data_IF_547442714996
#
_entry.id   IF_547442714996
#
_cell.length_a   1.000
_cell.length_b   1.000
_cell.length_c   1.000
_cell.angle_alpha   90.00
_cell.angle_beta   90.00
_cell.angle_gamma   90.00
#
_symmetry.space_group_name_H-M   'P 1'
#
loop_
_entity.id
_entity.type
_entity.pdbx_description
1 polymer ?
#
# COMPACT_ATOMS: atom_id res chain seq x y z
N UNK A 1 6.07 -6.83 20.82
CA UNK A 1 4.97 -5.80 20.30
C UNK A 1 4.34 -6.08 19.19
N UNK A 2 3.24 -5.88 19.03
CA UNK A 2 1.94 -6.59 18.11
C UNK A 2 2.08 -5.72 17.35
N UNK A 3 2.43 -5.45 16.31
CA UNK A 3 2.27 -5.01 15.00
C UNK A 3 0.84 -5.27 14.14
N UNK A 4 0.05 -4.94 14.60
CA UNK A 4 -1.31 -4.42 13.65
C UNK A 4 -1.22 -4.41 12.60
N UNK A 5 -1.18 -5.95 11.71
CA UNK A 5 -1.37 -5.80 10.61
C UNK A 5 -2.26 -5.27 9.55
N UNK A 6 -2.83 -4.50 8.72
CA UNK A 6 -4.11 -4.10 8.13
C UNK A 6 -3.51 -4.39 6.97
N UNK A 7 -4.30 -5.30 6.09
CA UNK A 7 -4.28 -5.52 4.35
C UNK A 7 -5.82 -4.49 4.16
N UNK A 8 -5.99 -4.01 3.02
CA UNK A 8 -7.24 -3.87 2.76
C UNK A 8 -7.22 -4.11 1.17
N UNK A 9 -7.79 -4.97 0.76
CA UNK A 9 -8.20 -4.87 -1.09
C UNK A 9 -9.17 -4.51 -1.34
N UNK A 10 -9.34 -3.62 -2.38
CA UNK A 10 -10.24 -2.97 -2.91
C UNK A 10 -10.52 -3.52 -4.04
N UNK A 11 -11.67 -3.92 -4.31
CA UNK A 11 -11.74 -4.34 -5.63
C UNK A 11 -12.72 -3.87 -6.19
N UNK A 12 -12.60 -3.31 -7.25
CA UNK A 12 -14.04 -2.69 -8.11
C UNK A 12 -14.13 -3.52 -9.43
N UNK A 13 -15.47 -4.02 -9.36
CA UNK A 13 -16.54 -5.03 -10.18
C UNK A 13 -17.47 -4.04 -11.27
N UNK A 14 -17.49 -4.15 -12.27
CA UNK A 14 -18.62 -3.23 -13.16
C UNK A 14 -20.03 -3.87 -12.63
N UNK A 15 -21.13 -2.75 -12.65
CA UNK A 15 -22.48 -3.14 -12.80
C UNK A 15 -23.24 -2.95 -14.64
N UNK A 16 -24.02 -4.10 -14.35
CA UNK A 16 -24.93 -3.79 -15.44
C UNK A 16 -25.24 -5.22 -16.29
N UNK A 17 -25.37 -6.41 -15.97
CA UNK A 17 -26.87 -7.13 -17.46
C UNK A 17 -27.63 -7.68 -15.65
N UNK A 18 -29.16 -7.75 -15.88
CA UNK A 18 -30.00 -8.35 -14.96
C UNK A 18 -29.34 -9.64 -14.50
N UNK A 19 -29.49 -9.94 -12.92
CA UNK A 19 -28.77 -11.24 -12.36
C UNK A 19 -29.34 -12.51 -12.56
N UNK A 20 -28.11 -13.19 -13.35
CA UNK A 20 -28.49 -14.60 -12.95
C UNK A 20 -28.29 -14.89 -11.76
N UNK A 21 -28.78 -15.42 -11.16
CA UNK A 21 -28.66 -15.27 -9.14
C UNK A 21 -27.12 -16.26 -9.18
N UNK A 22 -26.08 -15.91 -8.72
CA UNK A 22 -24.51 -16.77 -8.49
C UNK A 22 -25.02 -17.74 -7.65
N UNK A 23 -24.35 -19.29 -8.05
CA UNK A 23 -24.85 -20.17 -7.45
C UNK A 23 -23.84 -19.81 -6.00
N UNK A 24 -24.23 -20.85 -4.95
CA UNK A 24 -23.75 -20.76 -3.65
C UNK A 24 -22.43 -20.46 -3.57
N UNK A 25 -21.77 -19.64 -2.53
CA UNK A 25 -19.99 -20.35 -2.26
C UNK A 25 -20.52 -21.06 -0.96
N UNK A 26 -19.75 -22.57 -1.07
CA UNK A 26 -19.29 -23.09 -0.39
C UNK A 26 -17.87 -23.10 -0.67
N UNK A 27 -17.00 -23.20 0.78
CA UNK A 27 -15.49 -23.40 0.72
C UNK A 27 -14.81 -23.40 -0.86
N UNK A 28 -14.50 -22.16 -1.50
CA UNK A 28 -13.69 -23.06 -2.83
C UNK A 28 -14.19 -20.89 -3.62
N UNK A 29 -13.72 -20.29 -3.16
CA UNK A 29 -13.20 -18.60 -4.07
C UNK A 29 -12.23 -19.18 -4.67
N UNK A 30 -12.65 -18.88 -5.97
CA UNK A 30 -11.75 -18.66 -6.87
C UNK A 30 -11.26 -17.65 -6.89
N UNK A 31 -9.65 -17.85 -6.91
CA UNK A 31 -8.70 -16.52 -6.85
C UNK A 31 -8.54 -15.54 -7.96
N UNK A 32 -8.59 -14.13 -7.41
CA UNK A 32 -8.24 -13.55 -8.48
C UNK A 32 -8.06 -13.36 -9.75
N UNK A 33 -7.13 -14.51 -9.78
CA UNK A 33 -6.49 -14.66 -11.39
C UNK A 33 -7.24 -15.57 -11.94
N UNK A 34 -8.44 -16.09 -11.56
CA UNK A 34 -9.17 -16.82 -12.29
C UNK A 34 -10.80 -15.85 -12.58
N UNK A 35 -10.45 -14.89 -12.67
CA UNK A 35 -11.43 -13.25 -13.05
C UNK A 35 -11.16 -12.81 -14.38
N UNK A 36 -11.01 -13.30 -15.60
CA UNK A 36 -10.95 -12.55 -16.57
C UNK A 36 -11.88 -11.26 -16.99
N UNK A 37 -12.91 -10.82 -15.87
CA UNK A 37 -13.83 -9.52 -16.10
C UNK A 37 -13.12 -8.74 -14.96
N UNK A 38 -11.99 -9.01 -14.38
CA UNK A 38 -11.28 -7.97 -13.40
C UNK A 38 -10.63 -7.04 -14.30
N UNK A 39 -10.90 -5.37 -14.84
CA UNK A 39 -10.47 -4.84 -14.75
C UNK A 39 -9.09 -3.86 -14.11
N UNK A 40 -9.31 -3.93 -12.94
CA UNK A 40 -8.05 -3.57 -12.14
C UNK A 40 -7.92 -4.40 -10.74
N UNK A 41 -6.52 -4.40 -10.08
CA UNK A 41 -6.46 -4.80 -8.79
C UNK A 41 -5.98 -3.58 -7.82
N UNK A 42 -6.49 -2.95 -6.69
CA UNK A 42 -5.42 -2.22 -5.91
C UNK A 42 -5.25 -2.74 -4.72
N UNK A 43 -4.21 -2.99 -4.19
CA UNK A 43 -3.93 -3.02 -2.85
C UNK A 43 -3.12 -2.51 -2.34
N UNK A 44 -3.54 -2.10 -0.88
CA UNK A 44 -2.52 -1.14 0.30
C UNK A 44 -2.79 -2.31 1.10
N UNK A 45 -1.32 -1.54 1.53
CA UNK A 45 0.02 -2.32 2.73
C UNK A 45 -0.13 -1.11 3.33
N UNK A 46 0.28 -1.37 4.88
CA UNK A 46 1.00 0.08 6.05
C UNK A 46 1.43 -1.16 6.57
N UNK A 47 3.12 -0.65 7.21
CA UNK A 47 4.05 -1.58 8.04
C UNK A 47 3.92 -2.86 7.53
N UNK A 48 4.07 -3.53 8.38
CA UNK A 48 4.13 -5.41 7.98
C UNK A 48 2.45 -5.44 7.49
N UNK A 49 2.25 -4.87 6.79
CA UNK A 49 1.13 -5.30 5.97
C UNK A 49 1.60 -5.20 4.24
N UNK A 50 2.79 -4.46 4.08
CA UNK A 50 2.98 -4.34 3.06
C UNK A 50 3.62 -5.33 2.52
N UNK A 51 4.03 -6.51 3.21
CA UNK A 51 4.21 -7.46 2.71
C UNK A 51 2.95 -8.81 2.41
N UNK A 52 2.12 -8.48 2.74
CA UNK A 52 0.81 -9.25 2.60
C UNK A 52 -0.16 -8.12 1.16
N UNK A 53 0.40 -7.01 0.98
CA UNK A 53 -0.01 -6.44 -0.01
C UNK A 53 0.65 -6.86 -1.35
N UNK A 54 2.27 -6.87 -1.20
CA UNK A 54 3.42 -7.08 -2.59
C UNK A 54 2.70 -8.34 -2.81
N UNK A 55 2.72 -9.74 -1.81
CA UNK A 55 2.86 -10.52 -2.05
C UNK A 55 1.01 -10.88 -3.03
N UNK A 56 0.35 -10.55 -2.67
CA UNK A 56 -1.04 -10.50 -3.63
C UNK A 56 -1.02 -10.05 -5.25
N UNK A 57 -0.57 -8.69 -5.12
CA UNK A 57 -0.20 -8.10 -5.91
C UNK A 57 0.80 -8.90 -7.04
N UNK A 58 1.70 -9.81 -6.37
CA UNK A 58 2.77 -10.62 -7.04
C UNK A 58 2.35 -11.78 -7.69
N UNK A 59 1.49 -12.53 -6.38
CA UNK A 59 0.17 -13.94 -7.35
C UNK A 59 -0.78 -13.12 -7.62
N UNK A 60 -1.58 -12.09 -8.00
CA UNK A 60 -2.09 -11.86 -8.93
C UNK A 60 -1.76 -12.14 -10.48
N UNK A 61 -0.64 -11.13 -10.95
CA UNK A 61 0.17 -11.00 -11.91
C UNK A 61 0.75 -12.05 -12.47
N UNK A 62 1.18 -13.02 -11.29
CA UNK A 62 1.87 -14.19 -11.62
C UNK A 62 0.78 -15.51 -12.52
N UNK A 63 -0.65 -15.53 -11.93
CA UNK A 63 -1.59 -16.64 -11.89
C UNK A 63 -2.33 -16.03 -13.34
N UNK A 64 -2.61 -14.70 -13.17
CA UNK A 64 -3.38 -14.03 -14.74
C UNK A 64 -2.67 -13.76 -15.49
N UNK A 65 -1.35 -13.69 -15.82
CA UNK A 65 -0.43 -13.97 -16.75
C UNK A 65 -0.61 -12.80 -17.63
N UNK A 66 -1.08 -12.83 -19.30
CA UNK A 66 -1.07 -11.79 -20.35
C UNK A 66 -2.66 -11.03 -20.11
N UNK A 67 -3.48 -12.22 -19.47
CA UNK A 67 -5.00 -11.87 -19.67
C UNK A 67 -5.35 -10.96 -18.10
N UNK A 68 -4.52 -10.59 -17.47
CA UNK A 68 -4.54 -9.77 -15.92
C UNK A 68 -5.50 -8.45 -16.02
N UNK A 69 -6.30 -7.87 -15.58
CA UNK A 69 -6.66 -6.31 -15.40
C UNK A 69 -4.99 -5.78 -14.53
N UNK A 70 -5.28 -4.51 -14.65
CA UNK A 70 -4.18 -3.32 -14.38
C UNK A 70 -3.96 -3.67 -12.89
N UNK A 71 -2.84 -3.94 -12.16
CA UNK A 71 -2.38 -3.99 -10.51
C UNK A 71 -1.42 -2.80 -10.47
N UNK A 72 -2.04 -2.01 -9.34
CA UNK A 72 -1.78 -0.79 -8.26
C UNK A 72 -1.34 -1.19 -7.28
N UNK A 73 -0.05 -1.01 -6.82
CA UNK A 73 0.25 -1.47 -5.15
C UNK A 73 0.15 0.15 -4.57
N UNK A 74 -0.61 0.34 -3.44
CA UNK A 74 -0.10 1.65 -2.81
C UNK A 74 0.62 1.22 -1.07
N UNK A 75 1.82 1.87 -0.80
CA UNK A 75 2.75 1.43 0.50
C UNK A 75 2.16 2.54 1.40
N UNK A 76 2.21 2.55 2.51
CA UNK A 76 2.05 3.54 3.56
C UNK A 76 2.57 3.32 4.92
N UNK A 77 4.41 3.62 4.92
CA UNK A 77 5.12 3.31 5.48
C UNK A 77 5.00 1.86 5.53
N UNK A 78 5.68 1.04 5.10
CA UNK A 78 5.55 -0.23 4.77
C UNK A 78 6.99 -0.75 5.52
N UNK A 79 7.04 -2.11 6.49
CA UNK A 79 7.92 -2.50 7.46
C UNK A 79 8.38 -3.19 6.46
N UNK A 80 10.04 -2.94 5.73
CA UNK A 80 10.51 -3.93 4.73
C UNK A 80 11.85 -4.90 5.72
N UNK A 81 11.76 -5.02 6.54
CA UNK A 81 12.62 -5.89 7.17
C UNK A 81 11.87 -6.99 7.27
N UNK A 82 12.69 -8.50 7.29
CA UNK A 82 12.41 -9.80 7.57
C UNK A 82 12.88 -9.97 9.32
N UNK A 83 12.61 -10.53 10.19
CA UNK A 83 13.13 -10.98 10.98
C UNK A 83 14.93 -11.19 11.05
N UNK A 84 15.03 -12.03 10.17
CA UNK A 84 16.51 -12.21 9.98
C UNK A 84 17.41 -11.13 9.53
N UNK A 85 16.76 -10.32 8.86
CA UNK A 85 17.32 -8.83 8.12
C UNK A 85 17.11 -7.95 9.53
N UNK A 86 16.69 -7.74 10.27
CA UNK A 86 16.78 -6.76 11.32
C UNK A 86 18.12 -6.91 12.20
N UNK A 87 19.38 -5.90 11.82
CA UNK A 87 20.46 -6.50 12.28
C UNK A 87 21.08 -5.70 12.30
N UNK A 88 21.79 -5.01 14.05
CA UNK A 88 22.88 -3.49 13.47
C UNK A 88 24.11 -3.94 12.72
N UNK A 89 24.00 -2.30 12.33
CA UNK A 89 23.98 -1.14 11.98
C UNK A 89 22.42 -1.61 11.56
N UNK A 90 21.40 -0.77 11.97
CA UNK A 90 20.14 -0.66 11.22
C UNK A 90 20.36 0.57 9.60
N UNK A 91 21.21 -0.29 8.95
CA UNK A 91 21.33 0.33 7.56
C UNK A 91 19.75 1.13 7.45
N UNK A 92 19.87 2.25 6.25
CA UNK A 92 18.54 2.87 5.99
C UNK A 92 17.82 2.29 5.29
N UNK A 93 17.16 0.63 5.55
CA UNK A 93 16.34 -0.07 5.40
C UNK A 93 16.69 -0.83 3.56
N UNK A 94 17.91 -0.55 2.65
CA UNK A 94 17.67 -0.26 1.51
C UNK A 94 18.36 -1.79 1.33
N UNK A 95 18.55 -2.80 2.37
CA UNK A 95 19.26 -4.01 1.83
C UNK A 95 18.03 -5.07 2.12
N UNK A 96 17.39 -4.57 2.94
CA UNK A 96 15.69 -5.23 3.28
C UNK A 96 14.87 -5.54 2.24
N UNK A 97 14.67 -6.60 2.42
CA UNK A 97 13.54 -7.81 1.14
C UNK A 97 12.91 -6.90 0.82
N UNK A 98 12.10 -6.04 1.67
CA UNK A 98 10.79 -5.04 1.26
C UNK A 98 11.26 -4.06 0.28
N UNK A 99 12.27 -3.43 0.63
CA UNK A 99 13.24 -2.23 -0.07
C UNK A 99 13.77 -2.85 -1.48
N UNK A 100 13.91 -4.27 -1.36
CA UNK A 100 13.90 -4.53 -3.28
C UNK A 100 12.92 -5.29 -3.98
N UNK A 101 12.02 -5.49 -3.20
CA UNK A 101 11.06 -6.35 -3.67
C UNK A 101 9.28 -5.54 -4.10
N UNK A 102 9.27 -4.45 -2.98
CA UNK A 102 7.80 -3.75 -2.89
C UNK A 102 7.70 -3.25 -4.19
N UNK A 103 6.57 -3.61 -4.71
CA UNK A 103 5.89 -2.88 -5.91
C UNK A 103 6.48 -3.65 -7.58
N UNK A 104 8.29 -4.64 -7.44
CA UNK A 104 8.54 -5.10 -8.74
C UNK A 104 7.40 -5.87 -9.41
N UNK A 105 6.70 -6.46 -9.42
CA UNK A 105 5.52 -6.87 -10.21
C UNK A 105 4.10 -6.04 -10.58
N UNK A 106 4.16 -4.70 -9.74
CA UNK A 106 2.82 -4.06 -10.29
C UNK A 106 3.11 -3.24 -11.25
N UNK A 107 1.89 -2.60 -12.16
CA UNK A 107 2.29 -2.19 -13.14
C UNK A 107 2.52 -0.37 -12.64
N UNK A 108 1.54 0.02 -11.78
CA UNK A 108 2.06 1.34 -10.78
C UNK A 108 2.27 0.68 -9.31
N UNK A 109 3.18 1.33 -8.42
CA UNK A 109 3.01 1.18 -7.21
C UNK A 109 4.04 2.52 -6.34
N UNK A 110 3.16 3.06 -5.32
CA UNK A 110 3.64 3.73 -4.84
C UNK A 110 4.16 4.08 -3.73
N UNK A 111 4.71 5.27 -2.71
CA UNK A 111 4.75 4.86 -1.36
C UNK A 111 4.51 6.20 -0.62
N UNK A 112 3.73 5.98 0.36
CA UNK A 112 3.56 7.35 1.07
C UNK A 112 4.48 6.89 2.40
N UNK A 113 5.21 7.50 2.36
CA UNK A 113 6.18 7.60 3.13
C UNK A 113 6.01 8.83 4.26
N UNK A 114 6.60 8.78 5.96
CA UNK A 114 6.98 9.48 6.78
C UNK A 114 8.53 9.69 7.50
N UNK A 115 9.20 10.35 6.81
CA UNK A 115 10.67 10.46 7.02
C UNK A 115 10.85 10.81 8.57
N UNK A 116 9.82 11.19 9.66
CA UNK A 116 9.90 10.99 11.05
C UNK A 116 9.39 9.62 11.62
N UNK A 117 9.00 8.88 11.10
CA UNK A 117 8.82 7.55 11.58
C UNK A 117 10.25 6.72 12.10
N UNK A 118 9.53 6.20 13.20
CA UNK A 118 10.40 5.83 13.84
C UNK A 118 10.67 4.19 14.00
N UNK A 119 9.62 3.66 13.20
CA UNK A 119 9.60 2.29 12.92
C UNK A 119 11.40 1.84 12.18
N UNK A 120 11.91 0.77 12.80
CA UNK A 120 12.72 0.32 11.62
C UNK A 120 12.96 0.03 10.44
N UNK A 121 12.91 0.56 9.33
CA UNK A 121 13.12 0.64 8.05
C UNK A 121 11.65 0.69 6.96
N UNK A 122 10.84 1.90 7.82
CA UNK A 122 10.06 2.49 7.28
C UNK A 122 10.49 3.73 6.53
N UNK A 123 11.03 4.66 7.04
CA UNK A 123 11.22 5.98 7.14
C UNK A 123 12.34 6.46 5.96
N UNK A 124 11.98 5.84 4.82
CA UNK A 124 12.87 5.93 3.64
C UNK A 124 12.31 5.38 2.06
N UNK A 125 12.72 6.42 1.18
CA UNK A 125 11.86 6.23 0.20
C UNK A 125 11.78 4.61 -0.66
N UNK A 126 11.15 4.42 -0.87
CA UNK A 126 11.57 2.65 -1.86
C UNK A 126 11.92 2.68 -3.38
N UNK A 127 12.86 2.38 -3.96
CA UNK A 127 13.25 2.53 -5.35
C UNK A 127 12.64 1.72 -6.52
N UNK A 128 11.93 0.97 -6.05
CA UNK A 128 10.48 0.31 -6.92
C UNK A 128 9.02 1.19 -6.68
N UNK A 129 9.27 2.52 -6.16
CA UNK A 129 8.10 3.04 -6.05
C UNK A 129 8.15 4.73 -6.27
N UNK A 130 6.77 5.20 -6.83
CA UNK A 130 6.66 6.56 -7.20
C UNK A 130 6.80 6.78 -5.26
N UNK A 131 7.22 7.85 -4.67
CA UNK A 131 7.40 8.06 -3.72
C UNK A 131 6.84 9.58 -3.16
N UNK A 132 5.94 9.58 -2.63
CA UNK A 132 5.42 10.99 -1.78
C UNK A 132 5.80 10.83 -0.07
N UNK A 133 6.15 12.16 0.15
CA UNK A 133 6.95 12.28 0.95
C UNK A 133 5.79 13.65 2.16
N UNK A 134 5.34 12.51 2.26
CA UNK A 134 3.86 13.31 3.08
C UNK A 134 4.74 13.99 4.52
N UNK A 135 5.55 13.66 5.35
CA UNK A 135 5.65 14.22 6.64
C UNK A 135 5.68 15.41 6.84
N UNK A 136 5.79 16.36 5.96
CA UNK A 136 4.91 17.85 5.91
C UNK A 136 3.91 18.28 5.44
N UNK A 137 3.24 16.94 4.94
CA UNK A 137 2.02 17.74 4.39
C UNK A 137 1.15 18.52 5.53
N UNK A 138 0.35 19.75 5.42
CA UNK A 138 -0.84 20.35 6.16
C UNK A 138 -1.31 19.72 7.00
N UNK A 139 -2.09 18.95 6.08
CA UNK A 139 -3.40 17.98 7.13
C UNK A 139 -2.66 16.79 8.13
N UNK A 140 -1.31 16.85 8.17
CA UNK A 140 -0.58 15.90 9.17
C UNK A 140 -1.33 16.66 10.73
N UNK A 141 -1.19 17.77 10.98
CA UNK A 141 -1.52 18.53 11.70
C UNK A 141 -2.98 18.38 12.46
N UNK A 142 -3.90 17.97 11.46
CA UNK A 142 -5.01 17.60 11.83
C UNK A 142 -5.54 16.41 11.85
N UNK A 143 -4.23 15.31 12.10
CA UNK A 143 -4.32 13.69 11.89
C UNK A 143 -4.41 13.64 13.78
N UNK A 144 -5.24 12.86 14.24
CA UNK A 144 -5.79 13.17 15.69
C UNK A 144 -4.45 11.97 16.34
N UNK A 145 -3.38 12.43 16.94
CA UNK A 145 -2.96 11.71 18.42
C UNK A 145 -3.50 10.98 18.58
N UNK A 146 -3.49 9.42 18.75
CA UNK A 146 -4.14 8.67 20.19
C UNK A 146 -4.29 9.29 21.44
N UNK A 147 -5.53 9.41 21.86
CA UNK A 147 -6.08 9.29 23.23
C UNK A 147 -6.35 8.42 24.22
N UNK A 148 -5.62 8.10 24.52
CA UNK A 148 -5.79 7.03 25.57
C UNK A 148 -6.06 7.41 27.00
N UNK A 149 -5.79 8.83 27.21
CA UNK A 149 -5.95 9.49 28.88
C UNK A 149 -4.77 9.35 29.50
N UNK A 150 -3.53 8.37 29.05
CA UNK A 150 -2.31 8.74 29.88
C UNK A 150 -1.06 9.38 29.10
N UNK A 151 -0.58 10.37 29.67
CA UNK A 151 0.24 10.61 28.97
C UNK A 151 1.43 10.54 28.79
N UNK A 152 1.55 9.03 29.15
CA UNK A 152 3.13 8.36 28.88
C UNK A 152 2.39 7.50 28.17
N UNK A 153 1.70 6.78 27.91
CA UNK A 153 0.68 6.37 26.55
C UNK A 153 0.97 7.11 25.73
N UNK A 154 0.00 8.13 25.79
CA UNK A 154 -0.09 9.31 24.99
C UNK A 154 0.81 9.55 23.99
N UNK A 155 2.11 9.89 24.27
CA UNK A 155 3.41 10.38 24.03
C UNK A 155 4.08 9.15 23.29
N UNK A 156 3.65 7.77 23.94
CA UNK A 156 4.23 6.48 22.73
C UNK A 156 3.58 6.32 21.50
N UNK A 157 2.17 6.47 22.18
CA UNK A 157 1.64 6.47 20.79
C UNK A 157 1.58 7.39 19.59
N UNK A 158 1.57 8.79 19.87
CA UNK A 158 2.01 10.03 19.44
C UNK A 158 3.41 9.70 18.82
N UNK A 159 4.42 9.18 19.01
CA UNK A 159 5.66 8.88 18.72
C UNK A 159 4.94 7.71 17.47
N UNK A 160 4.26 6.80 17.80
CA UNK A 160 4.24 5.32 17.03
C UNK A 160 2.72 5.88 16.18
N UNK A 161 2.31 6.84 16.27
CA UNK A 161 0.95 7.51 15.75
C UNK A 161 1.08 7.73 14.66
N UNK A 162 2.26 8.76 14.64
CA UNK A 162 2.78 9.12 12.96
C UNK A 162 3.26 7.94 11.83
N UNK A 163 3.23 6.55 12.58
CA UNK A 163 3.80 5.83 12.22
C UNK A 163 2.02 5.08 10.90
N UNK A 164 0.73 5.68 10.96
CA UNK A 164 -0.26 5.72 10.43
C UNK A 164 -0.72 7.01 9.81
N UNK A 165 0.58 7.73 9.68
CA UNK A 165 0.07 8.79 9.27
C UNK A 165 -0.26 8.77 7.58
N UNK A 166 0.76 7.93 7.17
CA UNK A 166 0.66 7.89 5.58
C UNK A 166 -0.89 7.09 4.71
N UNK A 167 -1.25 6.24 5.53
CA UNK A 167 -2.42 5.91 5.29
C UNK A 167 -3.93 6.48 5.55
N UNK A 168 -3.74 7.30 6.65
CA UNK A 168 -4.24 8.44 7.04
C UNK A 168 -4.48 9.53 5.61
N UNK A 169 -3.13 9.79 5.37
CA UNK A 169 -3.00 10.67 3.90
C UNK A 169 -3.32 10.37 2.70
N UNK A 170 -3.32 9.09 2.78
CA UNK A 170 -3.84 8.08 0.95
C UNK A 170 -5.09 8.36 1.42
N UNK A 171 -5.84 7.62 2.76
CA UNK A 171 -7.52 7.86 2.43
C UNK A 171 -7.80 9.15 2.70
N UNK A 172 -7.50 10.24 2.42
CA UNK A 172 -7.92 11.63 2.15
C UNK A 172 -8.00 12.27 0.63
N UNK A 173 -6.78 11.98 0.21
CA UNK A 173 -6.39 12.56 -1.11
C UNK A 173 -6.29 11.32 -2.39
N UNK A 174 -6.95 9.82 -2.00
CA UNK A 174 -6.95 8.95 -2.83
C UNK A 174 -8.26 9.07 -3.68
N UNK A 175 -8.35 9.24 -4.82
CA UNK A 175 -9.56 9.25 -5.72
C UNK A 175 -9.65 8.16 -6.85
N UNK A 176 -10.00 7.14 -6.70
CA UNK A 176 -10.10 6.20 -8.33
C UNK A 176 -10.85 7.25 -9.34
N UNK A 177 -9.84 7.52 -10.30
CA UNK A 177 -9.88 8.47 -11.50
C UNK A 177 -10.61 7.40 -12.76
N UNK A 178 -11.38 7.33 -13.69
CA UNK A 178 -11.93 6.48 -14.31
C UNK A 178 -12.23 7.38 -15.97
N UNK A 179 -11.68 6.62 -16.79
CA UNK A 179 -11.90 7.21 -18.01
C UNK A 179 -13.22 7.13 -18.50
N UNK A 180 -13.96 7.07 -20.08
CA UNK A 180 -14.87 7.29 -20.42
C UNK A 180 -15.38 6.11 -20.99
N UNK A 181 -14.38 5.07 -20.77
CA UNK A 181 -14.94 3.55 -20.80
C UNK A 181 -15.47 3.08 -19.46
N UNK A 182 -15.09 3.88 -18.07
CA UNK A 182 -15.29 3.71 -16.68
C UNK A 182 -14.42 2.76 -16.72
N UNK A 183 -13.06 2.71 -17.06
CA UNK A 183 -11.91 1.90 -16.85
C UNK A 183 -10.70 2.94 -15.71
N UNK A 184 -10.53 2.14 -14.53
CA UNK A 184 -9.68 2.97 -13.54
C UNK A 184 -8.15 3.82 -14.58
N UNK A 185 -8.27 4.66 -14.62
CA UNK A 185 -7.41 5.64 -14.87
C UNK A 185 -5.76 5.08 -13.91
N UNK A 186 -5.04 4.58 -14.34
CA UNK A 186 -4.10 3.83 -13.36
C UNK A 186 -2.52 5.16 -13.63
N UNK A 187 -2.04 5.83 -12.90
CA UNK A 187 -0.27 6.64 -13.10
C UNK A 187 0.46 5.36 -13.84
N UNK A 188 1.08 5.83 -14.56
CA UNK A 188 2.19 4.45 -15.25
C UNK A 188 3.49 5.13 -14.98
N UNK A 189 4.37 4.27 -14.57
CA UNK A 189 5.56 4.44 -14.37
C UNK A 189 6.85 5.24 -15.03
N UNK A 190 6.23 5.50 -17.11
CA UNK A 190 6.95 6.71 -17.49
C UNK A 190 6.63 7.70 -17.38
N UNK A 191 5.40 8.40 -16.73
CA UNK A 191 4.99 9.71 -16.38
C UNK A 191 5.78 9.84 -15.17
N UNK A 192 5.11 8.92 -13.91
CA UNK A 192 5.81 8.82 -12.79
C UNK A 192 6.56 7.68 -12.34
N UNK A 193 8.17 8.12 -12.49
CA UNK A 193 9.15 7.22 -12.68
C UNK A 193 9.59 6.29 -11.32
N UNK A 194 9.43 5.57 -11.12
CA UNK A 194 10.32 4.86 -10.26
C UNK A 194 11.39 5.10 -9.55
N UNK A 195 11.39 5.44 -7.40
CA UNK A 195 12.71 5.79 -7.23
C UNK A 195 12.35 7.49 -7.27
N UNK A 196 11.40 7.88 -7.83
CA UNK A 196 11.10 9.56 -7.71
C UNK A 196 10.92 9.80 -6.74
N UNK A 197 11.03 10.58 -5.53
CA UNK A 197 10.24 11.41 -4.10
C UNK A 197 9.83 12.54 -4.51
N UNK A 198 8.68 12.85 -3.76
CA UNK A 198 8.12 14.04 -4.36
C UNK A 198 7.71 14.47 -2.73
N UNK A 199 7.77 15.38 -2.23
CA UNK A 199 7.94 16.34 -0.76
C UNK A 199 6.05 17.37 -1.15
N UNK A 200 5.38 16.60 -0.20
CA UNK A 200 3.95 17.04 -0.26
C UNK A 200 4.06 17.73 0.48
N UNK A 201 3.94 19.09 0.43
CA UNK A 201 3.56 20.56 1.24
C UNK A 201 2.65 20.89 2.28
#
# INVERSE_FOLDING_TARGET
MLAASTALALVATRPLLPPTPPPPLPHGRTPPAARPELRSLHVVGTSAGGFAANACVSAYVRAAGDSRGAARLSLCDPFCARADEVAPPWDDGRRTSGARLFGRDADFAEHYLNTDDIVPSTNFPLPLCYCYDVTHAKERAAFPPPDSGNWLNDLGLRLLGYHNWPIGYLARHYETQLDEDGNPLLPDHATLPRGTVVRVP
#
